data_IF_064164562655
#
_entry.id   IF_064164562655
#
_cell.length_a   1.000
_cell.length_b   1.000
_cell.length_c   1.000
_cell.angle_alpha   90.00
_cell.angle_beta   90.00
_cell.angle_gamma   90.00
#
_symmetry.space_group_name_H-M   'P 1'
#
loop_
_entity.id
_entity.type
_entity.pdbx_description
1 polymer ?
#
# COMPACT_ATOMS: atom_id res chain seq x y z
N UNK A 1 -17.56 -14.11 2.31
CA UNK A 1 -16.67 -13.28 2.00
C UNK A 1 -15.21 -13.55 2.65
N UNK A 2 -14.37 -14.16 1.94
CA UNK A 2 -13.36 -15.20 2.50
C UNK A 2 -12.34 -14.50 2.35
N UNK A 3 -11.85 -13.86 3.76
CA UNK A 3 -10.83 -12.99 3.63
C UNK A 3 -9.34 -13.77 3.80
N UNK A 4 -8.61 -14.26 2.98
CA UNK A 4 -7.48 -15.34 2.72
C UNK A 4 -6.49 -15.00 3.76
N UNK A 5 -6.57 -15.97 5.23
CA UNK A 5 -5.54 -15.65 6.12
C UNK A 5 -4.04 -15.74 5.61
N UNK A 6 -3.18 -15.25 6.65
CA UNK A 6 -1.97 -14.62 5.92
C UNK A 6 -1.41 -16.06 6.83
N UNK A 7 0.10 -16.56 5.65
CA UNK A 7 0.82 -17.26 6.53
C UNK A 7 1.61 -16.72 7.23
N UNK A 8 1.69 -17.54 8.72
CA UNK A 8 2.82 -17.28 9.29
C UNK A 8 3.99 -17.97 9.18
N UNK A 9 5.18 -17.71 8.55
CA UNK A 9 6.29 -18.34 8.41
C UNK A 9 7.56 -18.43 9.88
N UNK A 10 7.74 -18.75 10.43
CA UNK A 10 8.71 -19.10 11.45
C UNK A 10 10.15 -18.12 11.15
N UNK A 11 10.65 -17.32 11.47
CA UNK A 11 11.97 -16.92 10.69
C UNK A 11 13.15 -16.95 11.77
N UNK A 12 12.82 -17.52 12.89
CA UNK A 12 13.91 -17.97 14.00
C UNK A 12 13.49 -16.84 15.55
N UNK A 13 14.02 -17.61 16.55
CA UNK A 13 13.70 -17.26 17.86
C UNK A 13 12.14 -16.81 18.07
N UNK A 14 11.58 -17.53 17.55
CA UNK A 14 10.23 -16.86 17.76
C UNK A 14 9.52 -15.38 17.24
N UNK A 15 10.59 -15.43 16.31
CA UNK A 15 9.80 -14.08 14.99
C UNK A 15 9.15 -14.89 14.12
N UNK A 16 7.86 -14.54 13.62
CA UNK A 16 7.19 -14.57 12.34
C UNK A 16 7.10 -13.55 11.48
N UNK A 17 7.36 -13.93 10.27
CA UNK A 17 7.05 -13.25 9.20
C UNK A 17 5.45 -13.64 8.31
N UNK A 18 5.17 -12.20 8.50
CA UNK A 18 3.44 -12.77 7.71
C UNK A 18 3.31 -12.85 6.53
N UNK A 19 3.07 -13.70 5.71
CA UNK A 19 3.69 -14.05 4.02
C UNK A 19 1.80 -13.61 3.27
N UNK A 20 1.55 -12.70 2.60
CA UNK A 20 -0.11 -12.51 1.77
C UNK A 20 -0.54 -11.35 2.39
N UNK A 21 -0.35 -10.83 3.62
CA UNK A 21 -0.71 -9.22 3.89
C UNK A 21 -0.49 -8.74 3.15
N UNK A 22 -2.30 -7.75 2.54
CA UNK A 22 -2.48 -6.82 2.26
C UNK A 22 -1.19 -6.00 2.58
N UNK A 23 -0.29 -5.12 1.49
CA UNK A 23 0.55 -4.30 2.01
C UNK A 23 -0.23 -3.14 1.15
N UNK A 24 -0.22 -2.00 1.58
CA UNK A 24 -0.52 -0.81 1.23
C UNK A 24 0.60 -0.67 -0.06
N UNK A 25 -0.05 -0.08 -0.96
CA UNK A 25 0.84 0.13 -2.62
C UNK A 25 1.58 1.29 -2.59
N UNK A 26 2.71 1.29 -2.94
CA UNK A 26 4.08 2.05 -2.64
C UNK A 26 4.74 2.66 -3.79
N UNK A 27 4.86 3.80 -4.05
CA UNK A 27 5.71 4.26 -5.07
C UNK A 27 6.44 5.99 -4.91
N UNK A 28 7.19 6.10 -5.72
CA UNK A 28 7.21 7.57 -6.10
C UNK A 28 6.73 8.00 -7.15
N UNK A 29 6.32 9.77 -6.96
CA UNK A 29 5.29 10.27 -7.83
C UNK A 29 5.22 9.83 -9.21
N UNK A 30 6.75 9.59 -9.63
CA UNK A 30 6.63 8.95 -11.54
C UNK A 30 6.35 7.90 -11.64
N UNK A 31 6.35 6.03 -10.73
CA UNK A 31 5.87 5.18 -10.57
C UNK A 31 4.46 5.04 -9.85
N UNK A 32 3.81 5.84 -9.71
CA UNK A 32 2.37 6.28 -9.76
C UNK A 32 1.50 5.36 -10.94
N UNK A 33 0.48 4.48 -9.93
CA UNK A 33 -0.26 3.25 -11.20
C UNK A 33 -0.75 4.48 -12.24
N UNK A 34 -0.26 3.97 -13.52
CA UNK A 34 -0.41 4.84 -14.88
C UNK A 34 -2.20 4.67 -14.99
N UNK A 35 -3.13 3.84 -14.53
CA UNK A 35 -4.18 3.59 -14.77
C UNK A 35 -4.98 3.24 -13.71
N UNK A 36 -5.04 4.13 -12.84
CA UNK A 36 -5.78 3.73 -10.86
C UNK A 36 -7.13 3.77 -11.58
N UNK A 37 -7.90 3.06 -10.73
CA UNK A 37 -8.84 3.33 -10.82
C UNK A 37 -10.02 3.99 -9.28
N UNK A 38 -10.96 4.75 -9.61
CA UNK A 38 -11.42 5.31 -8.47
C UNK A 38 -11.16 4.66 -7.02
N UNK A 39 -10.64 4.92 -5.93
CA UNK A 39 -10.54 4.61 -4.99
C UNK A 39 -9.32 3.58 -4.18
N UNK A 40 -7.87 3.88 -5.55
CA UNK A 40 -6.91 3.49 -5.67
C UNK A 40 -6.45 4.13 -4.10
N UNK A 41 -5.79 3.25 -3.26
CA UNK A 41 -5.06 3.86 -2.27
C UNK A 41 -3.39 3.68 -2.19
N UNK A 42 -2.29 3.95 -1.80
CA UNK A 42 -0.93 3.98 -1.71
C UNK A 42 -0.29 5.35 -0.72
N UNK A 43 1.00 4.32 -0.70
CA UNK A 43 2.36 5.87 -0.33
C UNK A 43 3.23 6.15 -1.34
N UNK A 44 2.76 7.40 -1.02
CA UNK A 44 3.83 8.11 -2.14
C UNK A 44 5.49 8.08 -1.07
N UNK A 45 6.19 7.85 -1.68
CA UNK A 45 7.46 7.81 -0.70
C UNK A 45 8.47 8.69 -0.89
N UNK A 46 8.17 9.55 -2.12
CA UNK A 46 9.24 10.82 -2.67
C UNK A 46 8.17 12.19 -1.97
N UNK A 47 6.87 12.34 -1.68
CA UNK A 47 6.35 13.46 -1.34
C UNK A 47 5.99 13.21 0.30
N UNK A 48 6.04 12.11 1.04
CA UNK A 48 5.81 11.36 1.97
C UNK A 48 4.46 11.60 2.79
N UNK A 49 3.58 11.30 1.24
CA UNK A 49 2.06 11.35 1.80
C UNK A 49 1.27 10.25 1.32
N UNK A 50 0.45 9.59 2.26
CA UNK A 50 -0.93 8.56 1.79
C UNK A 50 -1.53 9.63 0.41
N UNK A 51 -1.97 8.50 -0.50
CA UNK A 51 -2.49 9.28 -1.51
C UNK A 51 -3.17 8.55 -1.89
N UNK A 52 -4.35 9.41 -2.33
CA UNK A 52 -6.16 8.68 -3.00
C UNK A 52 -6.38 8.84 -4.43
N UNK A 53 -6.57 7.88 -5.02
CA UNK A 53 -7.47 8.60 -6.65
C UNK A 53 -8.53 8.90 -6.38
N UNK A 54 -8.82 10.09 -7.13
CA UNK A 54 -10.66 10.16 -6.91
C UNK A 54 -11.34 10.18 -8.04
N UNK A 55 -10.30 9.11 -8.87
CA UNK A 55 -10.79 9.22 -10.42
C UNK A 55 -10.38 10.07 -11.44
N UNK A 56 -9.67 11.17 -11.05
CA UNK A 56 -9.41 12.62 -12.22
C UNK A 56 -7.93 12.97 -11.34
N UNK A 57 -8.11 13.02 -10.08
CA UNK A 57 -6.66 13.44 -9.29
C UNK A 57 -6.24 12.86 -8.28
N UNK A 58 -5.24 13.13 -8.10
CA UNK A 58 -4.35 12.14 -6.33
C UNK A 58 -4.73 13.24 -5.64
N UNK A 59 -5.58 12.99 -4.77
CA UNK A 59 -5.53 13.53 -3.25
C UNK A 59 -4.39 13.02 -2.37
N UNK A 60 -3.77 14.00 -1.93
CA UNK A 60 -2.09 13.67 -0.74
C UNK A 60 -2.64 14.04 0.76
N UNK A 61 -2.52 13.42 1.50
CA UNK A 61 -2.59 13.53 3.20
C UNK A 61 -1.20 13.60 3.37
N UNK A 62 -0.30 14.49 3.69
CA UNK A 62 0.88 14.82 3.98
C UNK A 62 1.33 14.15 5.07
N UNK A 63 2.40 13.22 6.00
CA UNK A 63 2.67 12.57 6.89
C UNK A 63 3.97 13.28 7.30
N UNK A 64 4.00 14.28 8.34
CA UNK A 64 4.79 15.49 9.41
C UNK A 64 5.15 15.06 10.34
#
# INVERSE_FOLDING_TARGET
MHIPQPIYIEIGKGLYKLVGMPSIGSWDTSLRPKNPKPGTLGFNTQTNSLEYWDGSDWLAAQMS
#
